data_IF_545620390446
#
_entry.id   IF_545620390446
#
_cell.length_a   1.000
_cell.length_b   1.000
_cell.length_c   1.000
_cell.angle_alpha   90.00
_cell.angle_beta   90.00
_cell.angle_gamma   90.00
#
_symmetry.space_group_name_H-M   'P 1'
#
loop_
_entity.id
_entity.type
_entity.pdbx_description
1 polymer ?
#
# COMPACT_ATOMS: atom_id res chain seq x y z
N UNK A 1 -13.65 -21.39 16.34
CA UNK A 1 -13.19 -19.86 16.45
C UNK A 1 -11.70 -19.99 15.24
N UNK A 2 -11.18 -20.46 14.67
CA UNK A 2 -10.04 -20.38 13.64
C UNK A 2 -10.93 -19.78 12.67
N UNK A 3 -11.93 -20.18 11.69
CA UNK A 3 -12.23 -20.02 10.48
C UNK A 3 -13.12 -18.21 11.29
N UNK A 4 -13.63 -17.92 12.36
CA UNK A 4 -13.77 -16.80 12.68
C UNK A 4 -12.66 -15.50 12.71
N UNK A 5 -11.14 -16.38 12.93
CA UNK A 5 -10.11 -15.52 13.06
C UNK A 5 -9.57 -15.18 11.63
N UNK A 6 -10.13 -16.85 11.28
CA UNK A 6 -9.06 -16.00 9.69
C UNK A 6 -9.85 -15.04 8.60
N UNK A 7 -11.45 -15.49 8.76
CA UNK A 7 -12.10 -14.68 8.31
C UNK A 7 -11.94 -12.91 8.62
N UNK A 8 -12.20 -12.66 10.14
CA UNK A 8 -11.37 -11.66 10.66
C UNK A 8 -10.30 -11.13 10.08
N UNK A 9 -9.20 -11.25 10.27
CA UNK A 9 -7.75 -11.23 9.34
C UNK A 9 -8.13 -10.83 8.35
N UNK A 10 -8.61 -11.61 7.23
CA UNK A 10 -9.46 -11.42 5.86
C UNK A 10 -9.68 -10.45 5.68
N UNK A 11 -10.99 -10.03 6.51
CA UNK A 11 -11.62 -8.60 6.17
C UNK A 11 -11.31 -7.59 6.91
N UNK A 12 -10.83 -7.38 7.86
CA UNK A 12 -9.73 -6.63 8.15
C UNK A 12 -8.66 -6.23 8.11
N UNK A 13 -8.05 -7.13 6.70
CA UNK A 13 -7.31 -6.67 5.92
C UNK A 13 -7.48 -5.87 4.31
N UNK A 14 -8.91 -6.40 4.03
CA UNK A 14 -9.39 -6.12 3.14
C UNK A 14 -10.15 -4.10 3.29
N UNK A 15 -10.40 -3.95 4.75
CA UNK A 15 -11.42 -2.88 5.08
C UNK A 15 -9.88 -1.86 5.18
N UNK A 16 -8.74 -2.33 5.53
CA UNK A 16 -7.77 -0.86 5.49
C UNK A 16 -7.00 -0.43 4.24
N UNK A 17 -6.93 -1.09 3.23
CA UNK A 17 -6.76 -1.08 1.84
C UNK A 17 -7.51 0.15 1.20
N UNK A 18 -8.91 0.21 1.09
CA UNK A 18 -9.62 1.56 0.77
C UNK A 18 -10.49 1.88 0.93
N UNK A 19 -11.41 3.22 1.64
CA UNK A 19 -12.41 3.24 1.76
C UNK A 19 -13.20 3.65 1.02
N UNK A 20 -14.17 2.62 0.33
CA UNK A 20 -14.83 3.26 -0.55
C UNK A 20 -16.41 3.23 0.03
N UNK A 21 -17.61 3.91 0.50
CA UNK A 21 -18.73 3.59 0.66
C UNK A 21 -19.50 2.11 1.03
N UNK A 22 -19.20 1.35 -0.47
CA UNK A 22 -19.61 0.06 -0.09
C UNK A 22 -18.92 -0.88 0.66
N UNK A 23 -17.15 -0.44 1.03
CA UNK A 23 -16.35 -1.70 1.56
C UNK A 23 -16.93 -1.74 3.39
N UNK A 24 -17.27 0.02 3.48
CA UNK A 24 -17.11 0.32 4.75
C UNK A 24 -18.77 -0.13 5.14
N UNK A 25 -19.66 -0.35 4.51
CA UNK A 25 -21.09 -0.84 5.09
C UNK A 25 -20.69 -2.47 5.21
N UNK A 26 -19.99 -3.17 4.16
CA UNK A 26 -19.77 -4.69 3.99
C UNK A 26 -19.06 -4.82 5.44
N UNK A 27 -18.26 -4.46 6.01
CA UNK A 27 -17.68 -4.54 7.50
C UNK A 27 -18.40 -3.74 8.19
N UNK A 28 -19.17 -2.99 8.41
CA UNK A 28 -20.00 -2.98 9.74
C UNK A 28 -20.97 -3.77 8.99
N UNK A 29 -21.52 -4.59 8.41
CA UNK A 29 -22.51 -5.76 8.43
C UNK A 29 -21.83 -6.78 8.95
N UNK A 30 -20.90 -7.16 8.50
CA UNK A 30 -19.99 -8.15 8.96
C UNK A 30 -19.53 -7.95 10.38
N UNK A 31 -19.07 -6.71 11.30
CA UNK A 31 -18.54 -6.30 12.23
C UNK A 31 -19.98 -6.73 13.19
N UNK A 32 -21.19 -6.64 12.76
CA UNK A 32 -22.93 -6.62 13.64
C UNK A 32 -23.05 -7.50 13.76
N UNK A 33 -22.88 -8.62 12.44
CA UNK A 33 -23.07 -10.29 12.62
C UNK A 33 -22.03 -11.44 13.60
N UNK A 34 -20.32 -10.84 13.57
CA UNK A 34 -19.75 -11.15 14.88
C UNK A 34 -20.19 -10.42 15.46
N UNK A 35 -20.29 -9.27 16.06
CA UNK A 35 -20.87 -9.56 17.71
C UNK A 35 -22.18 -9.93 18.32
N UNK A 36 -22.65 -9.95 17.17
CA UNK A 36 -24.67 -10.81 17.13
C UNK A 36 -24.24 -12.20 17.78
N UNK A 37 -23.49 -13.02 16.80
CA UNK A 37 -23.09 -14.42 16.83
C UNK A 37 -22.52 -14.54 18.38
N UNK A 38 -21.47 -13.50 18.78
CA UNK A 38 -20.61 -13.87 20.12
C UNK A 38 -21.46 -13.63 21.05
N UNK A 39 -22.29 -12.57 21.13
CA UNK A 39 -23.48 -12.42 22.07
C UNK A 39 -24.66 -13.53 22.45
N UNK A 40 -24.77 -13.92 21.39
CA UNK A 40 -26.01 -14.99 21.08
C UNK A 40 -25.12 -16.44 21.63
N UNK A 41 -23.84 -16.93 21.52
CA UNK A 41 -23.37 -17.74 21.85
C UNK A 41 -23.32 -18.45 22.75
N UNK A 42 -23.69 -17.80 24.77
CA UNK A 42 -24.38 -18.38 25.85
C UNK A 42 -25.12 -18.85 25.64
N UNK A 43 -26.38 -18.08 25.09
CA UNK A 43 -27.74 -18.11 25.03
C UNK A 43 -27.96 -19.37 24.22
N UNK A 44 -27.16 -19.69 23.27
CA UNK A 44 -27.35 -21.10 22.75
C UNK A 44 -27.12 -22.17 23.62
N UNK A 45 -25.80 -22.11 24.46
CA UNK A 45 -25.83 -23.10 25.51
C UNK A 45 -26.63 -23.31 26.24
N UNK A 46 -27.48 -21.99 26.83
CA UNK A 46 -28.41 -22.27 27.54
C UNK A 46 -29.82 -22.81 27.54
N UNK A 47 -29.91 -22.61 25.98
CA UNK A 47 -31.31 -23.23 24.95
C UNK A 47 -30.84 -24.85 24.72
N UNK A 48 -30.12 -25.46 24.87
CA UNK A 48 -29.88 -26.69 24.67
C UNK A 48 -29.31 -27.78 26.32
N UNK A 49 -29.21 -26.76 27.13
CA UNK A 49 -29.81 -27.35 28.66
C UNK A 49 -30.62 -27.35 28.80
N UNK A 50 -31.81 -26.94 28.55
CA UNK A 50 -33.25 -27.38 28.85
C UNK A 50 -33.77 -28.85 28.07
N UNK A 51 -33.13 -29.49 27.04
CA UNK A 51 -33.63 -30.57 26.66
C UNK A 51 -33.14 -32.02 27.18
N UNK A 52 -33.00 -31.83 28.40
CA UNK A 52 -32.38 -32.86 29.16
C UNK A 52 -33.52 -33.05 29.75
N UNK A 53 -34.12 -34.33 28.76
CA UNK A 53 -35.05 -35.29 29.02
C UNK A 53 -34.62 -36.93 29.26
N UNK A 54 -34.73 -37.73 29.82
CA UNK A 54 -34.00 -38.84 30.11
C UNK A 54 -34.75 -39.70 29.30
N UNK A 55 -34.57 -40.00 28.04
CA UNK A 55 -35.20 -41.00 27.66
C UNK A 55 -34.02 -41.39 25.94
N UNK A 56 -33.25 -42.27 25.99
CA UNK A 56 -32.61 -42.82 25.35
C UNK A 56 -33.41 -43.37 24.03
N UNK A 57 -33.21 -42.19 23.20
CA UNK A 57 -33.44 -42.23 21.74
C UNK A 57 -31.98 -42.19 20.95
N UNK A 58 -31.77 -42.76 20.16
CA UNK A 58 -30.37 -42.61 19.39
C UNK A 58 -29.96 -40.87 18.67
N UNK A 59 -29.74 -40.53 19.05
CA UNK A 59 -28.87 -38.73 18.58
C UNK A 59 -28.21 -38.65 17.70
N UNK A 60 -27.93 -39.89 16.39
CA UNK A 60 -27.35 -39.85 15.36
C UNK A 60 -27.60 -39.16 14.42
N UNK A 61 -29.26 -38.40 14.18
CA UNK A 61 -29.91 -38.29 13.34
C UNK A 61 -29.92 -36.38 12.98
N UNK A 62 -29.57 -35.88 14.43
CA UNK A 62 -29.23 -34.14 14.47
C UNK A 62 -27.91 -33.89 14.19
N UNK A 63 -27.14 -34.35 14.91
CA UNK A 63 -25.43 -33.75 14.11
C UNK A 63 -25.46 -34.28 13.04
N UNK A 64 -25.69 -34.75 12.29
CA UNK A 64 -25.40 -35.33 10.84
C UNK A 64 -26.15 -34.34 10.11
N UNK A 65 -27.27 -34.04 10.30
CA UNK A 65 -27.80 -32.64 9.61
C UNK A 65 -27.10 -31.33 9.76
N UNK A 66 -27.30 -30.65 11.12
CA UNK A 66 -26.26 -29.82 11.07
C UNK A 66 -24.69 -29.75 10.53
N UNK A 67 -24.23 -31.07 11.11
CA UNK A 67 -22.52 -31.02 9.82
C UNK A 67 -22.93 -30.43 8.28
N UNK A 68 -24.05 -31.38 7.94
CA UNK A 68 -24.24 -31.48 6.48
C UNK A 68 -24.82 -29.89 6.11
N UNK A 69 -25.81 -29.02 6.85
CA UNK A 69 -26.18 -27.63 6.53
C UNK A 69 -24.44 -26.65 6.72
N UNK A 70 -23.72 -27.21 7.43
CA UNK A 70 -22.58 -26.34 8.13
C UNK A 70 -21.64 -26.70 6.86
N UNK A 71 -21.34 -27.72 6.32
CA UNK A 71 -20.68 -28.04 5.52
C UNK A 71 -21.47 -27.73 4.49
N UNK A 72 -22.28 -27.31 3.61
CA UNK A 72 -23.15 -26.85 2.63
C UNK A 72 -23.05 -25.39 2.94
N UNK A 73 -23.15 -25.10 3.81
CA UNK A 73 -23.19 -23.28 4.14
C UNK A 73 -21.67 -22.70 3.85
N UNK A 74 -20.68 -23.60 4.05
CA UNK A 74 -19.22 -23.41 4.14
C UNK A 74 -18.95 -23.52 2.59
N UNK A 75 -19.35 -24.54 1.69
CA UNK A 75 -19.20 -24.94 0.75
C UNK A 75 -20.43 -23.28 -0.34
N UNK A 76 -21.40 -23.23 -0.07
CA UNK A 76 -21.88 -21.99 -0.49
C UNK A 76 -21.43 -20.55 -0.12
N UNK A 77 -20.55 -20.50 0.63
CA UNK A 77 -19.82 -19.14 1.49
C UNK A 77 -18.81 -19.02 0.31
N UNK A 78 -18.32 -20.36 0.22
CA UNK A 78 -17.03 -20.38 -0.68
C UNK A 78 -17.17 -20.28 -1.85
N UNK A 79 -18.29 -20.87 -2.59
CA UNK A 79 -18.73 -20.70 -3.91
C UNK A 79 -19.41 -18.96 -4.61
N UNK A 80 -19.78 -18.55 -3.31
CA UNK A 80 -20.19 -16.98 -3.32
C UNK A 80 -19.58 -16.02 -3.16
N UNK A 81 -18.31 -16.44 -2.57
CA UNK A 81 -16.96 -15.52 -2.20
C UNK A 81 -17.16 -15.53 -3.96
N UNK A 82 -17.31 -14.30 -4.31
CA UNK A 82 -16.41 -13.67 -5.86
C UNK A 82 -15.25 -13.85 -6.18
N UNK A 83 -14.77 -15.61 -6.94
CA UNK A 83 -13.32 -15.16 -7.15
C UNK A 83 -12.49 -13.99 -7.95
N UNK A 84 -13.27 -13.13 -8.23
CA UNK A 84 -13.52 -11.63 -8.66
C UNK A 84 -12.81 -10.68 -7.37
N UNK A 85 -12.54 -10.86 -6.69
CA UNK A 85 -12.16 -10.81 -5.11
C UNK A 85 -10.83 -10.44 -5.43
N UNK A 86 -9.75 -11.70 -6.15
CA UNK A 86 -8.47 -11.97 -6.18
C UNK A 86 -7.92 -10.91 -7.17
N UNK A 87 -8.30 -10.88 -8.06
CA UNK A 87 -8.51 -9.98 -9.33
C UNK A 87 -8.97 -8.57 -9.11
N UNK A 88 -9.31 -7.86 -8.49
CA UNK A 88 -9.85 -6.40 -8.82
C UNK A 88 -8.97 -5.11 -8.31
N UNK A 89 -7.80 -5.66 -9.05
CA UNK A 89 -7.03 -4.24 -9.25
C UNK A 89 -7.99 -2.72 -9.53
N UNK A 90 -8.81 -2.20 -8.65
CA UNK A 90 -9.53 -1.40 -9.09
C UNK A 90 -8.36 -0.61 -9.37
N UNK A 91 -8.61 -0.07 -10.89
CA UNK A 91 -7.66 0.84 -11.44
C UNK A 91 -7.62 2.23 -10.37
N UNK A 92 -6.95 2.01 -10.16
CA UNK A 92 -6.06 3.30 -9.27
C UNK A 92 -6.25 4.36 -10.18
N UNK A 93 -7.14 5.59 -9.51
CA UNK A 93 -7.40 6.44 -10.61
C UNK A 93 -6.51 7.62 -10.56
N UNK A 94 -6.27 7.86 -11.55
CA UNK A 94 -4.73 9.13 -11.34
C UNK A 94 -5.55 10.60 -11.65
N UNK A 95 -6.13 11.00 -11.15
CA UNK A 95 -7.02 12.00 -11.16
C UNK A 95 -7.88 12.11 -12.38
N UNK A 96 -8.07 12.35 -13.38
CA UNK A 96 -8.53 12.28 -14.89
C UNK A 96 -8.64 11.13 -15.71
N UNK A 97 -6.84 10.46 -15.16
CA UNK A 97 -6.32 9.22 -16.38
C UNK A 97 -6.27 8.16 -15.49
N UNK A 98 -6.29 7.00 -16.45
CA UNK A 98 -5.68 5.53 -15.53
C UNK A 98 -4.63 5.46 -15.28
N UNK A 99 -4.15 5.17 -14.21
CA UNK A 99 -3.17 5.07 -13.77
C UNK A 99 -1.82 4.23 -14.89
N UNK A 100 -0.53 4.51 -14.66
CA UNK A 100 0.41 3.52 -15.37
C UNK A 100 0.45 2.41 -14.76
N UNK A 101 0.67 1.09 -15.08
CA UNK A 101 1.10 -0.14 -14.37
C UNK A 101 2.48 -0.22 -13.89
N UNK A 102 2.99 -0.46 -13.57
CA UNK A 102 4.28 -0.45 -12.82
C UNK A 102 4.76 -1.85 -11.93
N UNK A 103 5.96 -2.62 -11.66
CA UNK A 103 5.68 -3.70 -11.24
C UNK A 103 7.36 -3.14 -10.38
N UNK A 104 7.10 -2.81 -8.87
CA UNK A 104 8.11 -2.47 -8.03
C UNK A 104 9.16 -3.71 -7.95
N UNK A 105 10.47 -3.90 -7.99
CA UNK A 105 11.53 -4.58 -7.74
C UNK A 105 12.31 -3.96 -6.61
N UNK A 106 11.87 -4.51 -5.24
CA UNK A 106 12.75 -3.76 -4.30
C UNK A 106 14.08 -4.42 -4.14
N UNK A 107 14.88 -5.67 -4.70
CA UNK A 107 15.40 -6.17 -4.78
C UNK A 107 17.08 -6.22 -5.82
N UNK A 108 16.49 -5.44 -6.80
CA UNK A 108 17.25 -4.47 -7.73
C UNK A 108 18.13 -2.84 -7.25
N UNK A 109 18.79 -3.69 -6.95
CA UNK A 109 20.34 -2.34 -6.03
C UNK A 109 20.83 -1.64 -7.34
N UNK A 110 20.54 -1.83 -8.49
CA UNK A 110 21.09 -0.85 -9.31
C UNK A 110 20.19 0.34 -9.51
N UNK A 111 18.76 -0.08 -9.74
CA UNK A 111 17.39 0.67 -10.52
C UNK A 111 17.34 1.38 -8.41
N UNK A 112 17.77 1.22 -7.28
CA UNK A 112 17.39 1.63 -5.96
C UNK A 112 18.78 2.67 -6.08
N UNK A 113 19.98 2.63 -6.56
CA UNK A 113 21.00 3.23 -6.51
C UNK A 113 20.90 4.52 -7.26
N UNK A 114 20.52 4.43 -8.87
CA UNK A 114 19.70 5.22 -9.81
C UNK A 114 19.13 6.51 -8.86
N UNK A 115 17.57 5.86 -8.61
CA UNK A 115 16.51 6.23 -8.28
C UNK A 115 17.23 7.05 -6.67
N UNK A 116 17.97 6.72 -6.00
CA UNK A 116 18.33 7.83 -4.88
C UNK A 116 19.28 9.00 -5.29
N UNK A 117 20.26 8.20 -6.22
CA UNK A 117 20.64 9.64 -7.07
C UNK A 117 19.82 10.71 -7.78
N UNK A 118 18.58 10.53 -8.54
CA UNK A 118 17.52 11.31 -8.70
C UNK A 118 17.17 11.90 -7.68
N UNK A 119 16.54 11.03 -6.62
CA UNK A 119 16.22 11.69 -5.07
C UNK A 119 16.66 12.76 -4.82
N UNK A 120 18.43 12.48 -4.56
CA UNK A 120 19.05 13.45 -3.88
C UNK A 120 19.37 14.89 -4.57
N UNK A 121 19.45 14.56 -5.72
CA UNK A 121 19.74 15.76 -6.69
C UNK A 121 18.48 16.69 -6.93
N UNK A 122 17.45 15.59 -7.25
CA UNK A 122 16.26 16.90 -7.44
C UNK A 122 15.24 17.27 -6.49
N UNK A 123 14.93 16.43 -5.58
CA UNK A 123 13.86 16.09 -4.39
C UNK A 123 13.95 16.35 -3.37
N UNK A 124 15.17 15.94 -2.50
CA UNK A 124 16.00 16.17 -1.00
C UNK A 124 16.35 17.73 -0.92
N UNK A 125 16.42 18.49 -1.72
CA UNK A 125 16.24 20.38 -1.75
C UNK A 125 14.58 20.91 -1.07
N UNK A 126 13.67 20.15 -1.33
CA UNK A 126 12.30 20.41 -1.07
C UNK A 126 11.84 19.32 0.03
N UNK A 127 12.32 18.29 -0.01
CA UNK A 127 11.37 17.00 0.53
C UNK A 127 12.36 16.36 1.26
N UNK A 128 12.13 15.98 2.63
CA UNK A 128 12.53 15.23 3.57
C UNK A 128 12.30 13.44 3.56
N UNK A 129 13.15 12.82 3.78
CA UNK A 129 12.84 11.13 4.14
C UNK A 129 12.88 11.46 5.62
N UNK A 130 12.31 11.87 6.42
CA UNK A 130 12.35 12.11 7.79
C UNK A 130 12.28 10.56 8.66
N UNK A 131 12.37 10.02 8.21
CA UNK A 131 12.28 8.15 8.86
C UNK A 131 13.28 7.49 8.65
N UNK A 132 14.17 8.03 7.48
CA UNK A 132 15.32 7.26 6.91
C UNK A 132 16.46 7.75 7.27
N UNK A 133 17.65 7.01 7.56
CA UNK A 133 18.90 7.42 7.91
C UNK A 133 20.00 7.24 6.45
N UNK A 134 20.85 8.45 6.55
CA UNK A 134 21.70 8.19 5.39
C UNK A 134 22.68 6.88 5.28
N UNK A 135 23.35 6.16 6.70
CA UNK A 135 23.87 5.36 6.84
C UNK A 135 22.89 3.52 6.78
N UNK A 136 21.90 3.91 7.19
CA UNK A 136 20.80 2.44 6.71
C UNK A 136 20.89 2.31 5.35
N UNK A 137 20.01 3.78 4.64
CA UNK A 137 20.10 3.93 2.83
C UNK A 137 21.49 3.11 2.35
N UNK A 138 22.66 3.86 2.45
CA UNK A 138 23.60 3.57 1.96
C UNK A 138 24.01 1.80 2.16
N UNK A 139 23.83 1.72 3.36
CA UNK A 139 24.49 0.06 3.93
C UNK A 139 23.29 -0.96 3.14
N UNK A 140 22.15 -0.73 2.74
CA UNK A 140 21.14 -1.30 2.37
C UNK A 140 21.24 -1.34 0.46
N UNK A 141 21.95 -0.33 -0.01
CA UNK A 141 22.00 -0.15 -1.48
C UNK A 141 23.27 -0.90 -1.60
N UNK A 142 24.01 -0.91 -1.11
CA UNK A 142 25.32 -1.43 -0.73
C UNK A 142 26.59 -0.40 -1.15
N UNK A 143 26.38 0.95 -0.97
CA UNK A 143 27.38 2.10 -1.39
C UNK A 143 28.11 2.18 -0.50
N UNK A 144 29.40 2.36 -0.26
CA UNK A 144 30.67 2.86 0.39
C UNK A 144 29.88 3.91 0.78
N UNK A 145 30.44 4.26 2.39
CA UNK A 145 30.23 5.33 3.32
C UNK A 145 31.03 6.64 2.40
N UNK A 146 32.08 6.60 1.79
CA UNK A 146 33.06 7.68 1.32
C UNK A 146 32.40 7.59 -0.13
N UNK A 147 31.63 6.95 -0.82
CA UNK A 147 31.21 7.02 -1.81
C UNK A 147 30.12 7.96 -1.59
N UNK A 148 29.28 7.40 -1.00
CA UNK A 148 27.79 7.75 -0.71
C UNK A 148 27.57 9.35 -0.13
N UNK A 149 28.94 10.05 0.90
CA UNK A 149 28.92 10.94 1.22
C UNK A 149 29.55 12.07 0.51
N UNK A 150 30.40 11.52 -0.34
CA UNK A 150 31.18 12.41 -1.42
C UNK A 150 29.92 12.62 -2.94
N UNK A 151 29.35 11.89 -2.80
CA UNK A 151 28.84 11.88 -4.30
C UNK A 151 27.01 12.14 -3.93
N UNK A 152 26.50 11.59 -3.19
CA UNK A 152 25.08 11.58 -2.57
C UNK A 152 24.57 12.99 -1.20
N UNK A 153 25.43 13.67 -0.78
CA UNK A 153 25.12 14.25 0.51
C UNK A 153 26.20 15.51 0.45
N UNK A 154 25.27 16.51 -0.69
CA UNK A 154 25.52 17.87 -1.20
C UNK A 154 25.76 19.54 0.45
N UNK A 155 25.20 18.58 1.72
CA UNK A 155 25.36 19.33 3.03
C UNK A 155 27.00 18.67 3.54
N UNK A 156 28.26 19.59 4.08
CA UNK A 156 29.36 19.23 4.52
C UNK A 156 28.87 18.99 6.11
N UNK A 157 27.91 19.84 6.58
CA UNK A 157 27.90 19.70 8.31
C UNK A 157 26.85 18.41 8.53
N UNK A 158 26.07 17.28 7.43
CA UNK A 158 25.88 16.20 7.61
C UNK A 158 26.31 14.83 7.84
N UNK A 159 26.04 14.73 9.23
CA UNK A 159 26.71 13.29 9.81
C UNK A 159 26.11 11.79 8.67
N UNK A 160 27.03 10.93 8.94
CA UNK A 160 26.44 9.82 8.01
C UNK A 160 25.59 9.15 8.68
N UNK A 161 25.24 9.10 10.48
CA UNK A 161 24.10 8.48 11.25
C UNK A 161 23.11 9.46 10.89
N UNK A 162 22.94 10.85 10.82
CA UNK A 162 21.93 11.82 10.78
C UNK A 162 20.70 10.78 9.56
N UNK A 163 19.25 11.38 10.32
CA UNK A 163 18.50 11.29 9.52
C UNK A 163 18.36 12.05 8.03
N UNK A 164 17.71 12.11 7.23
CA UNK A 164 17.55 12.29 5.62
C UNK A 164 16.48 13.58 5.77
N UNK A 165 17.08 14.68 6.94
CA UNK A 165 16.28 15.96 6.39
C UNK A 165 16.62 16.80 5.83
N UNK A 166 15.95 18.02 5.49
CA UNK A 166 16.69 18.71 4.34
C UNK A 166 16.62 19.75 5.55
N UNK A 167 16.93 21.40 4.97
CA UNK A 167 17.51 22.51 5.68
C UNK A 167 16.33 23.35 5.37
N UNK A 168 15.37 22.96 4.94
CA UNK A 168 13.74 23.97 4.45
C UNK A 168 13.23 23.79 5.75
N UNK A 169 13.10 25.44 6.00
CA UNK A 169 11.97 25.19 6.84
C UNK A 169 10.62 25.74 6.43
N UNK A 170 9.53 24.75 7.21
CA UNK A 170 8.22 24.93 6.53
C UNK A 170 7.41 26.06 7.21
N UNK A 171 7.93 26.67 7.62
CA UNK A 171 6.98 27.90 7.58
C UNK A 171 7.35 29.19 6.42
N UNK A 172 8.61 29.11 6.04
CA UNK A 172 9.32 29.68 5.11
C UNK A 172 8.95 28.78 3.46
N UNK A 173 8.99 27.46 3.67
CA UNK A 173 8.48 26.55 2.07
C UNK A 173 6.59 27.26 2.25
N UNK A 174 6.19 27.34 2.95
CA UNK A 174 4.46 27.94 2.80
C UNK A 174 4.34 29.06 2.31
N UNK A 175 5.24 30.13 2.63
CA UNK A 175 5.26 31.41 2.23
C UNK A 175 5.85 31.24 0.84
N UNK A 176 7.00 30.30 0.33
CA UNK A 176 7.42 30.32 -0.88
C UNK A 176 6.43 29.41 -2.07
N UNK A 177 6.08 28.54 -1.39
CA UNK A 177 5.16 27.57 -2.26
C UNK A 177 3.86 27.29 -2.03
N UNK A 178 3.25 28.18 -1.14
CA UNK A 178 1.95 28.04 -0.56
C UNK A 178 1.47 26.88 -0.09
N UNK A 179 2.35 26.01 0.00
CA UNK A 179 1.95 24.60 1.15
C UNK A 179 3.71 24.19 1.31
N UNK A 180 3.57 23.24 2.34
CA UNK A 180 4.85 23.16 2.86
C UNK A 180 5.23 21.61 2.10
N UNK A 181 6.48 21.39 1.39
CA UNK A 181 6.31 20.11 0.71
C UNK A 181 6.25 19.03 1.71
N UNK A 182 5.49 17.92 1.48
CA UNK A 182 5.51 16.88 2.09
C UNK A 182 6.49 15.93 2.43
N UNK A 183 6.75 15.20 3.43
CA UNK A 183 7.75 14.57 3.62
C UNK A 183 7.39 13.25 3.09
N UNK A 184 8.56 12.36 2.06
CA UNK A 184 8.37 11.32 0.91
C UNK A 184 8.65 9.91 1.49
N UNK A 185 9.47 9.78 2.90
CA UNK A 185 9.26 8.52 3.23
C UNK A 185 8.39 7.75 2.84
N UNK A 186 7.02 7.78 3.15
CA UNK A 186 6.27 6.92 3.38
C UNK A 186 5.16 7.26 1.86
N UNK A 187 5.64 8.53 1.07
CA UNK A 187 4.37 8.67 -0.30
C UNK A 187 4.09 7.32 -1.04
N UNK A 188 4.83 6.44 -1.71
CA UNK A 188 4.31 5.70 -1.88
C UNK A 188 3.50 4.15 -1.31
N UNK A 189 3.35 4.24 0.08
CA UNK A 189 2.57 4.36 0.98
C UNK A 189 1.32 4.49 0.51
N UNK A 190 1.68 5.85 0.63
CA UNK A 190 0.25 6.32 0.77
C UNK A 190 -0.72 6.89 -0.38
N UNK A 191 -0.01 6.68 -1.37
CA UNK A 191 -0.58 7.73 -3.23
C UNK A 191 -0.20 6.13 -3.83
N UNK A 192 0.40 5.00 -3.27
CA UNK A 192 1.12 3.98 -4.36
C UNK A 192 1.77 4.40 -5.49
N UNK A 193 2.51 2.84 -5.73
CA UNK A 193 4.00 3.57 -6.54
C UNK A 193 3.37 3.87 -7.67
N UNK A 194 2.24 3.56 -9.09
CA UNK A 194 1.33 3.33 -9.88
C UNK A 194 1.00 5.41 -9.68
N UNK A 195 0.69 5.47 -8.56
CA UNK A 195 -0.15 7.28 -8.58
C UNK A 195 1.64 7.26 -8.90
N UNK A 196 2.39 7.65 -8.35
CA UNK A 196 3.48 8.16 -7.89
C UNK A 196 4.15 8.31 -9.66
N UNK A 197 4.61 7.41 -9.98
CA UNK A 197 5.31 6.95 -11.80
C UNK A 197 4.48 7.98 -12.06
N UNK A 198 3.08 7.74 -12.64
CA UNK A 198 2.30 8.36 -13.39
C UNK A 198 2.25 10.25 -13.20
N UNK A 199 2.16 10.41 -12.12
CA UNK A 199 2.17 11.87 -10.93
C UNK A 199 3.84 12.51 -12.11
N UNK A 200 4.74 12.55 -11.76
CA UNK A 200 6.04 12.40 -11.87
C UNK A 200 6.33 12.53 -13.76
N UNK A 201 5.46 11.88 -14.49
CA UNK A 201 5.55 11.67 -15.97
C UNK A 201 4.00 13.02 -16.55
N UNK A 202 3.51 13.45 -15.80
CA UNK A 202 2.15 14.10 -16.07
C UNK A 202 2.34 15.41 -16.03
N UNK A 203 3.06 15.99 -15.47
CA UNK A 203 3.16 17.68 -16.14
C UNK A 203 2.67 18.08 -16.95
N UNK A 204 2.46 19.65 -17.27
CA UNK A 204 2.30 20.18 -18.10
C UNK A 204 2.19 21.54 -18.25
N UNK A 205 2.51 22.60 -19.48
CA UNK A 205 2.65 23.76 -19.42
C UNK A 205 0.98 24.43 -18.63
N UNK A 206 1.03 25.32 -17.74
CA UNK A 206 -0.01 26.21 -17.25
C UNK A 206 0.45 27.61 -17.12
N UNK A 207 -0.27 28.63 -17.90
CA UNK A 207 0.54 29.55 -17.59
C UNK A 207 -0.42 30.35 -16.76
N UNK A 208 -1.75 29.62 -15.83
CA UNK A 208 -2.81 30.12 -15.16
C UNK A 208 -1.92 30.23 -13.91
N UNK A 209 -1.15 29.10 -13.86
CA UNK A 209 -0.29 28.48 -12.35
C UNK A 209 0.26 29.33 -11.96
N UNK A 210 0.95 29.43 -10.75
CA UNK A 210 2.31 29.83 -9.94
C UNK A 210 3.35 29.97 -10.79
N UNK A 211 3.41 28.63 -10.91
CA UNK A 211 4.89 28.43 -11.27
C UNK A 211 4.52 27.81 -12.62
N UNK A 212 3.98 27.90 -13.71
CA UNK A 212 3.64 28.14 -14.85
C UNK A 212 2.93 26.41 -15.71
N UNK A 213 2.99 25.81 -14.34
CA UNK A 213 2.84 23.91 -14.75
C UNK A 213 1.33 23.74 -13.55
N UNK A 214 0.95 22.67 -14.56
CA UNK A 214 -0.12 21.72 -13.73
C UNK A 214 -0.12 20.01 -14.08
N UNK A 215 -0.50 19.35 -13.69
CA UNK A 215 -0.70 17.94 -13.81
C UNK A 215 -1.52 17.11 -14.05
N UNK A 216 -1.77 16.11 -14.58
CA UNK A 216 -2.86 15.70 -14.94
C UNK A 216 -3.35 15.02 -13.48
N UNK A 217 -2.42 14.20 -12.88
CA UNK A 217 -3.07 13.27 -11.72
C UNK A 217 -3.22 13.78 -10.59
N UNK A 218 -2.25 15.42 -10.71
CA UNK A 218 -2.81 16.42 -8.97
C UNK A 218 -3.44 17.72 -9.52
N UNK A 219 -4.18 18.10 -10.35
CA UNK A 219 -4.80 19.63 -10.33
C UNK A 219 -4.78 20.26 -9.47
N UNK A 220 -3.98 21.37 -9.90
CA UNK A 220 -3.83 22.92 -8.85
C UNK A 220 -2.70 22.56 -8.31
N UNK A 221 -1.45 21.94 -9.19
CA UNK A 221 -0.13 21.32 -7.94
C UNK A 221 0.32 22.55 -7.48
N UNK A 222 1.49 22.01 -6.53
CA UNK A 222 1.82 23.42 -6.33
C UNK A 222 3.10 23.53 -6.25
N UNK A 223 3.41 22.20 -6.68
CA UNK A 223 5.28 21.15 -6.71
C UNK A 223 5.56 22.21 -7.93
N UNK A 224 6.40 22.96 -8.50
CA UNK A 224 7.41 23.21 -9.54
C UNK A 224 7.63 21.93 -10.52
N UNK A 225 7.58 21.63 -11.63
CA UNK A 225 8.14 20.62 -12.83
C UNK A 225 9.96 20.51 -12.52
N UNK A 226 10.42 20.20 -11.30
CA UNK A 226 11.73 20.06 -10.90
C UNK A 226 12.47 19.04 -11.91
N UNK A 227 11.75 18.19 -12.87
CA UNK A 227 12.91 17.40 -13.66
C UNK A 227 12.47 18.05 -15.18
N UNK A 228 12.19 18.81 -15.32
CA UNK A 228 11.78 20.02 -16.62
C UNK A 228 13.24 19.34 -17.43
N UNK A 229 14.44 19.81 -16.70
CA UNK A 229 15.35 19.67 -17.47
C UNK A 229 15.70 18.34 -17.78
N UNK A 230 15.36 17.31 -17.53
CA UNK A 230 15.86 16.17 -18.00
C UNK A 230 14.68 15.27 -19.12
N UNK A 231 12.93 15.98 -18.70
CA UNK A 231 11.68 15.80 -19.23
C UNK A 231 11.54 16.21 -20.55
N UNK A 232 11.94 17.72 -20.78
CA UNK A 232 11.22 18.48 -21.55
C UNK A 232 10.56 19.13 -20.76
N UNK A 233 9.52 20.02 -21.76
CA UNK A 233 8.43 20.55 -21.54
C UNK A 233 7.24 20.24 -21.83
N UNK A 234 6.10 19.36 -21.33
CA UNK A 234 5.39 19.23 -21.93
C UNK A 234 4.02 20.36 -22.06
N UNK A 235 3.29 19.81 -22.94
CA UNK A 235 2.49 20.78 -23.35
C UNK A 235 0.78 20.24 -23.23
N UNK A 236 -0.22 20.78 -23.02
CA UNK A 236 -1.62 20.21 -22.96
C UNK A 236 -2.00 20.18 -24.61
N UNK A 237 -2.47 19.35 -25.10
CA UNK A 237 -3.11 19.44 -26.46
C UNK A 237 -4.57 19.71 -26.39
N UNK A 238 -5.31 18.59 -25.43
CA UNK A 238 -6.90 18.75 -25.46
C UNK A 238 -6.93 19.11 -23.60
N UNK A 239 -8.24 19.27 -23.62
CA UNK A 239 -8.62 19.66 -21.97
C UNK A 239 -10.10 18.82 -21.83
N UNK A 240 -9.89 18.58 -20.78
CA UNK A 240 -11.15 17.81 -19.96
C UNK A 240 -12.76 19.08 -19.81
N UNK A 241 -13.81 18.19 -20.05
CA UNK A 241 -14.71 18.99 -19.50
C UNK A 241 -14.82 20.04 -18.23
N UNK A 242 -13.73 19.34 -17.26
CA UNK A 242 -14.01 19.46 -16.14
C UNK A 242 -12.35 20.33 -15.67
N UNK A 243 -11.89 20.88 -17.08
CA UNK A 243 -10.55 21.84 -16.81
C UNK A 243 -9.22 21.42 -16.25
N UNK A 244 -9.24 20.30 -16.53
CA UNK A 244 -7.82 19.06 -16.51
C UNK A 244 -7.44 19.07 -17.91
N UNK A 245 -5.68 18.24 -18.08
CA UNK A 245 -5.41 18.23 -19.61
C UNK A 245 -5.72 16.58 -19.49
N UNK A 246 -6.17 16.21 -20.83
CA UNK A 246 -6.02 14.79 -21.05
C UNK A 246 -5.29 14.21 -22.10
N UNK A 247 -4.26 15.03 -22.74
CA UNK A 247 -3.58 14.56 -23.86
C UNK A 247 -2.36 15.28 -23.60
N UNK A 248 -0.91 15.27 -23.08
CA UNK A 248 0.33 15.63 -23.28
C UNK A 248 0.73 15.38 -24.46
N UNK A 249 1.39 16.28 -25.36
CA UNK A 249 2.50 16.13 -26.16
C UNK A 249 3.77 16.66 -25.38
N UNK A 250 5.21 16.62 -26.25
CA UNK A 250 6.57 17.10 -25.56
C UNK A 250 6.53 18.35 -26.72
N UNK A 251 6.34 19.78 -26.36
CA UNK A 251 6.67 20.91 -27.21
C UNK A 251 8.18 21.14 -26.96
N UNK A 252 9.07 20.99 -26.12
CA UNK A 252 10.52 21.17 -26.49
C UNK A 252 11.13 19.72 -25.37
N UNK A 253 12.40 19.58 -26.19
CA UNK A 253 12.80 18.12 -26.16
C UNK A 253 13.78 18.87 -24.55
N UNK A 254 13.86 17.21 -23.65
CA UNK A 254 14.66 17.32 -22.02
C UNK A 254 16.33 16.86 -22.95
N UNK A 255 16.84 16.50 -21.78
CA UNK A 255 18.44 15.65 -21.76
C UNK A 255 18.20 14.15 -21.96
N UNK A 256 16.67 13.62 -21.60
CA UNK A 256 16.43 12.74 -21.97
C UNK A 256 15.63 12.30 -22.80
N UNK A 257 15.44 10.81 -23.95
CA UNK A 257 14.13 10.51 -24.64
C UNK A 257 13.42 9.82 -23.86
N UNK A 258 12.27 10.11 -24.41
CA UNK A 258 11.16 9.93 -23.48
C UNK A 258 10.98 8.56 -22.84
N UNK A 259 11.65 7.46 -23.07
CA UNK A 259 12.14 5.99 -22.95
C UNK A 259 13.06 6.29 -21.71
N UNK A 260 14.22 7.02 -21.53
CA UNK A 260 14.84 6.86 -20.79
C UNK A 260 14.63 8.03 -19.39
N UNK A 261 13.67 8.79 -19.50
CA UNK A 261 13.04 9.63 -18.94
C UNK A 261 12.31 8.71 -17.94
N UNK A 262 11.24 7.81 -18.69
CA UNK A 262 10.23 6.55 -18.01
C UNK A 262 11.25 5.57 -16.97
N UNK A 263 12.57 5.65 -17.63
CA UNK A 263 12.96 4.30 -16.51
C UNK A 263 13.93 5.06 -15.53
N UNK A 264 14.16 6.56 -15.91
CA UNK A 264 14.81 7.58 -14.65
C UNK A 264 13.34 7.12 -13.25
N UNK A 265 12.40 7.59 -14.34
CA UNK A 265 11.10 7.76 -13.17
C UNK A 265 10.72 6.31 -12.38
N UNK A 266 10.87 5.38 -13.01
CA UNK A 266 10.70 3.63 -12.47
C UNK A 266 11.78 3.88 -11.17
N UNK A 267 13.30 4.09 -11.42
CA UNK A 267 13.84 4.27 -10.85
C UNK A 267 13.60 5.10 -9.27
N UNK A 268 13.54 5.66 -9.48
CA UNK A 268 13.13 6.87 -8.16
C UNK A 268 11.97 6.84 -7.42
N UNK A 269 10.71 5.92 -8.24
CA UNK A 269 9.64 5.45 -7.66
C UNK A 269 9.68 4.21 -7.03
N UNK A 270 11.18 3.33 -7.70
CA UNK A 270 11.35 2.04 -6.89
C UNK A 270 12.33 2.52 -5.70
N UNK A 271 12.77 3.83 -5.74
CA UNK A 271 13.91 3.94 -4.27
C UNK A 271 12.60 4.31 -3.74
N UNK A 272 11.95 5.05 -3.45
CA UNK A 272 10.55 5.73 -2.91
C UNK A 272 9.65 4.37 -2.12
N UNK A 273 9.64 3.42 -3.26
CA UNK A 273 8.91 2.50 -2.78
C UNK A 273 10.01 1.38 -1.48
N UNK A 274 10.95 1.32 -1.87
CA UNK A 274 12.26 1.00 -0.94
C UNK A 274 12.14 1.78 0.52
N UNK A 275 12.09 3.00 0.40
CA UNK A 275 12.09 4.12 1.71
C UNK A 275 10.75 4.04 2.22
N UNK A 276 9.91 3.78 1.96
CA UNK A 276 8.38 3.38 2.47
C UNK A 276 8.66 1.79 3.24
N UNK A 277 9.88 1.12 2.36
CA UNK A 277 9.52 -0.22 3.13
C UNK A 277 10.17 -1.08 3.43
N UNK A 278 11.63 -0.68 3.81
CA UNK A 278 13.20 -0.91 3.31
C UNK A 278 13.41 -2.51 4.01
N UNK A 279 12.74 -2.89 4.93
CA UNK A 279 12.52 -4.49 5.28
C UNK A 279 11.42 -5.60 4.26
N UNK A 280 11.26 -5.18 2.77
CA UNK A 280 10.03 -5.80 2.46
C UNK A 280 10.25 -7.13 1.65
N UNK A 281 11.55 -7.57 1.84
CA UNK A 281 12.19 -8.40 1.47
C UNK A 281 12.25 -9.95 2.83
N UNK A 282 12.95 -8.92 3.88
CA UNK A 282 13.33 -9.81 4.84
C UNK A 282 11.60 -10.11 5.62
N UNK A 283 10.72 -9.50 5.33
CA UNK A 283 9.04 -9.33 6.01
C UNK A 283 8.48 -10.69 5.16
N UNK A 284 8.70 -10.41 3.89
CA UNK A 284 7.97 -11.88 3.06
C UNK A 284 8.57 -12.86 3.21
N UNK A 285 9.91 -13.17 3.58
CA UNK A 285 11.09 -14.49 4.04
C UNK A 285 10.06 -14.96 5.52
N UNK A 286 10.30 -13.95 6.12
CA UNK A 286 10.05 -14.08 7.82
C UNK A 286 8.42 -14.62 7.41
N UNK A 287 7.78 -14.09 6.78
CA UNK A 287 6.09 -14.27 6.89
C UNK A 287 5.82 -15.78 6.60
N UNK A 288 6.68 -16.00 5.71
CA UNK A 288 6.53 -17.64 5.12
C UNK A 288 6.48 -18.23 6.29
N UNK A 289 7.92 -18.49 6.90
CA UNK A 289 8.36 -19.00 8.23
C UNK A 289 7.26 -18.92 9.01
N UNK A 290 6.94 -17.40 9.55
CA UNK A 290 5.80 -17.06 10.59
C UNK A 290 4.40 -17.83 10.24
N UNK A 291 3.69 -18.16 8.92
CA UNK A 291 2.51 -18.65 8.16
C UNK A 291 2.86 -19.96 9.07
N UNK A 292 3.78 -20.61 8.03
CA UNK A 292 4.05 -22.19 8.27
C UNK A 292 3.95 -22.82 9.88
N UNK A 293 4.38 -22.02 10.89
CA UNK A 293 4.53 -22.26 11.98
C UNK A 293 3.21 -22.19 12.84
N UNK A 294 2.18 -20.78 12.49
CA UNK A 294 0.81 -21.10 13.11
C UNK A 294 0.20 -21.71 11.98
N UNK A 295 0.18 -22.15 11.14
CA UNK A 295 -0.70 -23.31 10.24
C UNK A 295 -0.41 -24.90 11.18
N UNK A 296 0.64 -25.38 11.10
CA UNK A 296 1.06 -26.26 11.80
C UNK A 296 0.51 -26.05 13.60
N UNK A 297 0.80 -25.23 14.60
CA UNK A 297 0.24 -24.58 15.55
C UNK A 297 -1.27 -25.14 15.72
N UNK A 298 -1.64 -24.09 14.45
CA UNK A 298 -3.20 -24.34 14.88
C UNK A 298 -3.68 -25.77 14.71
N UNK A 299 -3.27 -26.52 13.95
CA UNK A 299 -3.24 -28.01 13.05
C UNK A 299 -3.20 -29.03 15.19
N UNK A 300 -2.30 -28.15 15.47
CA UNK A 300 -2.07 -29.49 17.22
C UNK A 300 -2.85 -28.61 17.89
N UNK A 301 -3.47 -27.24 18.00
CA UNK A 301 -4.68 -27.03 18.78
C UNK A 301 -6.07 -27.05 18.55
N UNK A 302 -6.23 -27.52 17.36
CA UNK A 302 -7.42 -28.58 16.71
C UNK A 302 -7.03 -29.36 16.95
N UNK A 303 -6.55 -30.69 17.15
CA UNK A 303 -6.10 -31.77 17.88
C UNK A 303 -6.65 -31.51 19.22
N UNK A 304 -5.99 -30.97 19.84
CA UNK A 304 -6.30 -30.79 21.22
C UNK A 304 -7.86 -30.18 21.72
N UNK A 305 -8.27 -29.41 21.07
CA UNK A 305 -9.59 -28.67 21.00
C UNK A 305 -10.82 -30.53 20.92
N UNK A 306 -10.22 -30.85 19.82
CA UNK A 306 -11.24 -32.05 19.51
C UNK A 306 -11.08 -33.18 20.70
N UNK A 307 -9.89 -33.62 21.42
CA UNK A 307 -9.62 -34.37 22.51
C UNK A 307 -10.15 -33.98 23.81
N UNK A 308 -10.14 -32.88 24.13
CA UNK A 308 -11.36 -31.88 24.74
C UNK A 308 -12.34 -32.33 25.03
N UNK A 309 -13.11 -32.11 23.83
CA UNK A 309 -14.62 -31.30 23.97
C UNK A 309 -15.15 -32.94 23.52
N UNK A 310 -14.17 -34.18 23.61
CA UNK A 310 -15.09 -35.93 23.64
C UNK A 310 -15.58 -35.96 25.19
N UNK A 311 -15.15 -35.38 25.95
CA UNK A 311 -15.48 -36.33 27.34
C UNK A 311 -16.74 -34.92 27.93
N UNK A 312 -17.16 -34.26 27.33
CA UNK A 312 -18.37 -33.06 27.30
C UNK A 312 -19.66 -33.25 26.60
N UNK A 313 -19.57 -34.16 25.81
CA UNK A 313 -20.71 -34.84 25.09
C UNK A 313 -20.98 -36.43 25.42
#
# INVERSE_FOLDING_TARGET
LVLFVAAFIILGGLGIKSPTPERTILAQICSVFYFAFFLLMPFWSVLDKEKVVPNRVTMDGGLGFWRSISVIALIGFLTVLPLKAVGASSAYQCGSIPCDKIKINPANKESLQRGAQLYMGYCMGCHSLKHSRYNRVAKDLGIPEDLFMANLVFDPSVKFGSLMQNAMNSKNAKVWFGVTPPDLTLVSRARQPEWLYTYLRTFYQDDKRPYGVNNQVFKGVGMPHVLMDLQGLPKCESMTESGGCSEISLSSPGELVPEEYDAAMYDLVNFLAYTAEPNVLERRDLGKRVLFFIAIFTFFAWLLNREYWKDVH
#
